data_IF_034567304505
#
_entry.id   IF_034567304505
#
_cell.length_a   1.000
_cell.length_b   1.000
_cell.length_c   1.000
_cell.angle_alpha   90.00
_cell.angle_beta   90.00
_cell.angle_gamma   90.00
#
_symmetry.space_group_name_H-M   'P 1'
#
loop_
_entity.id
_entity.type
_entity.pdbx_description
1 polymer ?
#
# COMPACT_ATOMS: atom_id res chain seq x y z
N UNK A 1 2.22 -20.09 12.39
CA UNK A 1 1.95 -18.51 12.12
C UNK A 1 2.45 -18.01 11.90
N UNK A 2 3.67 -17.45 11.90
CA UNK A 2 4.62 -16.38 11.20
C UNK A 2 5.41 -16.25 10.30
N UNK A 3 5.05 -18.02 9.79
CA UNK A 3 5.90 -18.32 8.13
C UNK A 3 4.79 -17.32 7.07
N UNK A 4 4.09 -17.13 6.75
CA UNK A 4 3.22 -16.55 6.12
C UNK A 4 3.11 -14.93 6.27
N UNK A 5 4.28 -13.93 6.88
CA UNK A 5 4.12 -13.06 7.01
C UNK A 5 4.85 -12.32 5.76
N UNK A 6 4.58 -12.58 4.40
CA UNK A 6 5.53 -12.06 3.56
C UNK A 6 6.07 -10.87 3.62
N UNK A 7 6.16 -10.66 4.19
CA UNK A 7 7.25 -8.53 4.14
C UNK A 7 7.11 -8.27 3.10
N UNK A 8 6.55 -7.46 2.38
CA UNK A 8 5.48 -7.22 1.65
C UNK A 8 5.79 -8.44 0.30
N UNK A 9 4.26 -8.23 0.03
CA UNK A 9 4.05 -8.58 -0.97
C UNK A 9 4.37 -8.44 -2.64
N UNK A 10 5.81 -7.99 -2.35
CA UNK A 10 6.87 -7.91 -3.71
C UNK A 10 7.12 -9.37 -4.33
N UNK A 11 6.46 -8.86 -6.04
CA UNK A 11 6.75 -9.79 -6.81
C UNK A 11 8.26 -9.46 -7.98
N UNK A 12 9.44 -9.65 -7.80
CA UNK A 12 10.03 -9.65 -8.66
C UNK A 12 10.72 -9.91 -10.01
N UNK A 13 10.34 -8.94 -10.23
CA UNK A 13 10.05 -8.94 -11.82
C UNK A 13 10.97 -8.09 -12.45
N UNK A 14 10.70 -7.96 -14.16
CA UNK A 14 12.26 -7.34 -14.91
C UNK A 14 11.08 -6.50 -16.13
N UNK A 15 10.08 -6.08 -15.75
CA UNK A 15 8.93 -5.28 -16.87
C UNK A 15 9.07 -3.75 -16.75
N UNK A 16 8.66 -3.78 -17.83
CA UNK A 16 8.57 -1.59 -17.81
C UNK A 16 8.24 -1.60 -16.15
N UNK A 17 7.32 -1.54 -15.94
CA UNK A 17 6.51 -1.42 -14.42
C UNK A 17 7.31 -1.54 -13.29
N UNK A 18 8.10 -2.33 -13.72
CA UNK A 18 9.29 -2.99 -12.56
C UNK A 18 10.08 -1.68 -12.56
N UNK A 19 10.63 -1.42 -14.05
CA UNK A 19 12.37 -0.65 -14.06
C UNK A 19 11.58 0.63 -13.70
N UNK A 20 10.55 1.15 -13.54
CA UNK A 20 9.73 2.90 -13.13
C UNK A 20 10.65 3.12 -11.98
N UNK A 21 11.52 4.25 -12.19
CA UNK A 21 11.44 5.10 -10.57
C UNK A 21 10.54 5.17 -9.71
N UNK A 22 10.79 4.55 -8.41
CA UNK A 22 9.83 4.45 -7.09
C UNK A 22 9.10 5.97 -6.94
N UNK A 23 9.59 7.10 -7.26
CA UNK A 23 9.29 8.36 -7.03
C UNK A 23 8.23 8.56 -8.45
N UNK A 24 8.55 8.13 -9.69
CA UNK A 24 7.14 7.69 -11.00
C UNK A 24 6.31 7.03 -10.60
N UNK A 25 6.12 6.41 -10.27
CA UNK A 25 5.25 5.13 -9.44
C UNK A 25 4.38 6.06 -8.52
N UNK A 26 5.16 6.20 -7.40
CA UNK A 26 3.87 7.20 -6.09
C UNK A 26 3.48 7.99 -6.89
N UNK A 27 4.35 8.89 -7.46
CA UNK A 27 3.45 10.27 -8.43
C UNK A 27 2.30 9.55 -9.25
N UNK A 28 2.54 8.46 -10.77
CA UNK A 28 1.51 7.89 -10.74
C UNK A 28 0.08 7.29 -10.58
N UNK A 29 0.35 6.54 -9.13
CA UNK A 29 -0.73 6.04 -8.13
C UNK A 29 -1.48 7.25 -7.38
N UNK A 30 -0.84 8.53 -7.29
CA UNK A 30 -1.36 9.46 -7.02
C UNK A 30 -2.26 9.95 -7.84
N UNK A 31 -2.00 10.10 -9.35
CA UNK A 31 -2.09 11.02 -10.65
C UNK A 31 -3.75 10.08 -10.66
N UNK A 32 -3.63 8.70 -10.40
CA UNK A 32 -4.72 7.81 -10.89
C UNK A 32 -5.66 8.05 -9.92
N UNK A 33 -5.59 8.21 -8.53
CA UNK A 33 -6.27 8.17 -7.60
C UNK A 33 -7.19 9.22 -7.71
N UNK A 34 -6.73 10.47 -8.13
CA UNK A 34 -7.19 11.88 -8.46
C UNK A 34 -8.36 11.76 -9.86
N UNK A 35 -7.71 10.72 -10.32
CA UNK A 35 -8.51 10.84 -11.63
C UNK A 35 -9.62 9.88 -10.97
N UNK A 36 -9.68 8.97 -10.86
CA UNK A 36 -10.71 7.73 -10.36
C UNK A 36 -11.95 8.91 -9.47
N UNK A 37 -11.13 9.93 -8.23
CA UNK A 37 -12.11 10.09 -7.75
C UNK A 37 -13.11 11.06 -8.38
N UNK A 38 -11.99 12.14 -9.78
CA UNK A 38 -12.82 13.22 -10.68
C UNK A 38 -13.90 12.34 -11.80
N UNK A 39 -14.23 11.04 -12.32
CA UNK A 39 -14.56 10.27 -12.66
C UNK A 39 -16.15 10.30 -12.58
N UNK A 40 -16.84 10.74 -13.11
CA UNK A 40 -18.49 10.73 -12.86
C UNK A 40 -19.23 9.99 -14.24
N UNK A 41 -18.94 9.89 -14.86
CA UNK A 41 -19.59 9.29 -16.17
C UNK A 41 -18.86 7.76 -16.44
N UNK A 42 -19.33 6.75 -17.32
CA UNK A 42 -19.54 5.63 -17.53
C UNK A 42 -18.27 5.50 -18.68
N UNK A 43 -17.79 6.44 -19.10
CA UNK A 43 -16.95 7.04 -20.08
C UNK A 43 -15.54 7.22 -19.63
N UNK A 44 -15.77 7.80 -18.14
CA UNK A 44 -14.58 8.14 -17.66
C UNK A 44 -14.34 6.63 -17.13
N UNK A 45 -14.68 6.10 -16.27
CA UNK A 45 -14.52 5.45 -15.61
C UNK A 45 -13.97 3.62 -16.63
N UNK A 46 -14.59 3.75 -18.25
CA UNK A 46 -13.79 2.78 -19.34
C UNK A 46 -12.33 3.49 -19.23
N UNK A 47 -11.92 4.15 -19.58
CA UNK A 47 -11.21 5.07 -19.62
C UNK A 47 -10.08 5.11 -18.53
N UNK A 48 -10.46 4.95 -17.21
CA UNK A 48 -9.15 5.02 -16.09
C UNK A 48 -9.32 2.77 -16.10
N UNK A 49 -9.99 2.30 -16.37
CA UNK A 49 -10.05 0.96 -16.33
C UNK A 49 -9.24 0.56 -17.56
N UNK A 50 -9.20 0.80 -18.81
CA UNK A 50 -8.40 0.68 -19.52
C UNK A 50 -6.96 0.98 -19.60
N UNK A 51 -6.57 2.10 -18.41
CA UNK A 51 -5.08 2.93 -18.15
C UNK A 51 -5.01 1.70 -16.96
N UNK A 52 -5.72 1.24 -16.38
CA UNK A 52 -5.27 0.09 -15.15
C UNK A 52 -5.20 -1.25 -16.08
N UNK A 53 -5.97 -1.63 -17.01
CA UNK A 53 -5.39 -2.81 -17.11
C UNK A 53 -4.40 -2.98 -18.02
N UNK A 54 -4.22 -1.46 -19.15
CA UNK A 54 -2.30 -1.60 -19.52
C UNK A 54 -1.71 -1.64 -18.54
N UNK A 55 -2.31 -1.35 -17.28
CA UNK A 55 -0.54 -1.07 -16.37
C UNK A 55 -0.76 -2.68 -15.83
N UNK A 56 -1.68 -3.29 -16.11
CA UNK A 56 -1.60 -4.95 -14.90
C UNK A 56 -0.91 -5.48 -16.07
N UNK A 57 -1.38 -5.70 -17.36
CA UNK A 57 -0.59 -6.22 -18.66
C UNK A 57 0.53 -6.24 -18.80
N UNK A 58 1.24 -4.96 -18.92
CA UNK A 58 2.42 -4.14 -18.72
C UNK A 58 3.25 -4.85 -17.51
N UNK A 59 2.93 -4.83 -16.54
CA UNK A 59 3.84 -5.52 -15.30
C UNK A 59 3.62 -6.81 -15.18
N UNK A 60 3.31 -7.92 -15.66
CA UNK A 60 2.48 -9.20 -15.74
C UNK A 60 2.92 -9.95 -14.72
N UNK A 61 2.12 -8.99 -13.63
CA UNK A 61 1.37 -9.44 -12.21
C UNK A 61 0.18 -10.33 -12.55
N UNK A 62 -0.14 -11.29 -11.77
CA UNK A 62 -0.75 -12.83 -11.84
C UNK A 62 -1.44 -12.35 -11.52
N UNK A 63 -3.22 -12.30 -12.32
CA UNK A 63 -4.68 -11.79 -11.71
C UNK A 63 -5.05 -12.34 -10.54
N UNK A 64 -4.38 -13.79 -10.49
CA UNK A 64 -4.66 -14.35 -9.24
C UNK A 64 -4.58 -13.74 -7.59
N UNK A 65 -2.77 -13.33 -7.65
CA UNK A 65 -2.26 -12.59 -6.47
C UNK A 65 -3.66 -10.93 -6.74
N UNK A 66 -4.21 -10.17 -7.56
CA UNK A 66 -4.67 -9.31 -7.43
C UNK A 66 -5.75 -9.80 -6.97
N UNK A 67 -6.79 -10.67 -7.73
CA UNK A 67 -7.83 -11.08 -6.49
C UNK A 67 -7.94 -11.64 -5.24
N UNK A 68 -6.86 -12.40 -4.97
CA UNK A 68 -6.47 -12.77 -3.48
C UNK A 68 -6.37 -11.16 -2.77
N UNK A 69 -5.98 -10.49 -3.12
CA UNK A 69 -5.90 -8.94 -2.66
C UNK A 69 -7.06 -8.45 -2.17
N UNK A 70 -8.02 -8.63 -3.25
CA UNK A 70 -9.45 -7.85 -2.90
C UNK A 70 -9.82 -8.76 -2.08
N UNK A 71 -9.79 -10.14 -1.57
CA UNK A 71 -10.57 -10.62 -0.60
C UNK A 71 -11.37 -9.89 0.52
N UNK A 72 -10.40 -9.08 1.18
CA UNK A 72 -10.95 -8.60 2.52
C UNK A 72 -11.57 -7.88 2.27
N UNK A 73 -11.53 -6.55 0.98
CA UNK A 73 -12.72 -5.14 0.44
C UNK A 73 -13.37 -6.40 0.14
N UNK A 74 -13.84 -7.22 -0.51
CA UNK A 74 -15.49 -7.92 -0.44
C UNK A 74 -16.05 -7.57 0.47
N UNK A 75 -15.63 -7.23 1.81
CA UNK A 75 -16.89 -7.48 2.99
C UNK A 75 -17.39 -5.91 2.88
N UNK A 76 -16.20 -5.20 2.74
CA UNK A 76 -16.52 -3.44 2.15
C UNK A 76 -17.66 -3.19 1.70
N UNK A 77 -17.14 -3.42 0.03
CA UNK A 77 -17.51 -3.63 -1.02
C UNK A 77 -19.18 -3.85 -1.27
N UNK A 78 -19.44 -5.57 -0.54
CA UNK A 78 -20.65 -5.78 -0.49
C UNK A 78 -21.61 -4.59 0.48
N UNK A 79 -21.05 -4.51 1.92
CA UNK A 79 -21.44 -3.00 2.84
C UNK A 79 -21.46 -1.94 2.15
N UNK A 80 -21.07 -1.18 1.25
CA UNK A 80 -21.63 -0.02 1.54
C UNK A 80 -21.91 -0.04 -0.18
N UNK A 81 -21.91 -1.44 -0.83
CA UNK A 81 -23.05 -1.36 -1.82
C UNK A 81 -24.71 -1.66 -1.61
N UNK A 82 -24.31 -2.72 -0.30
CA UNK A 82 -26.28 -2.62 0.48
C UNK A 82 -26.90 -1.40 0.73
N UNK A 83 -25.58 -0.61 1.51
CA UNK A 83 -26.02 0.83 2.23
C UNK A 83 -26.58 1.70 1.15
N UNK A 84 -25.85 1.96 0.13
CA UNK A 84 -26.25 2.91 -1.12
C UNK A 84 -27.34 2.13 -2.31
N UNK A 85 -27.93 0.93 -2.41
CA UNK A 85 -28.97 0.64 -2.83
C UNK A 85 -30.09 1.05 -1.54
N UNK A 86 -29.98 1.15 -0.72
CA UNK A 86 -30.83 1.15 0.18
C UNK A 86 -31.22 2.28 0.66
N UNK A 87 -30.16 3.53 0.96
CA UNK A 87 -30.14 4.69 1.62
C UNK A 87 -30.01 5.83 0.54
N UNK A 88 -30.07 5.32 -0.46
CA UNK A 88 -30.08 6.62 -1.81
C UNK A 88 -30.95 6.97 -2.06
N UNK A 89 -31.90 8.02 -1.51
CA UNK A 89 -33.01 8.48 -2.07
C UNK A 89 -32.79 8.38 -3.70
N UNK A 90 -34.15 8.45 -4.40
CA UNK A 90 -34.12 8.67 -5.65
C UNK A 90 -35.45 8.30 -6.03
N UNK A 91 -35.71 8.13 -7.58
CA UNK A 91 -36.58 7.12 -8.04
C UNK A 91 -37.08 5.81 -7.92
N UNK A 92 -38.13 5.31 -7.27
CA UNK A 92 -38.03 3.97 -6.75
C UNK A 92 -38.24 2.85 -8.14
N UNK A 93 -37.41 1.94 -8.21
CA UNK A 93 -37.55 0.93 -9.28
C UNK A 93 -39.02 0.22 -9.77
N UNK A 94 -39.98 0.00 -8.52
CA UNK A 94 -41.11 -0.63 -8.73
C UNK A 94 -42.19 -0.35 -7.25
N UNK A 95 -43.35 -0.98 -7.52
CA UNK A 95 -44.20 -0.86 -6.41
C UNK A 95 -43.81 -1.94 -5.55
N UNK A 96 -44.16 -1.75 -4.25
CA UNK A 96 -43.70 -2.72 -3.39
C UNK A 96 -42.42 -2.53 -2.05
N UNK A 97 -43.02 -3.47 -0.84
CA UNK A 97 -42.26 -3.05 0.59
C UNK A 97 -40.43 -3.04 0.03
N UNK A 98 -40.35 -3.72 -0.37
CA UNK A 98 -38.87 -3.90 -1.00
C UNK A 98 -38.14 -2.96 -2.13
N UNK A 99 -39.23 -3.35 -3.15
CA UNK A 99 -38.91 -2.43 -4.35
C UNK A 99 -39.07 -1.01 -4.60
N UNK A 100 -39.67 -0.30 -4.05
CA UNK A 100 -40.26 0.77 -2.89
C UNK A 100 -38.82 1.62 -2.40
N UNK A 101 -37.77 0.55 -1.91
CA UNK A 101 -36.54 1.48 -1.43
C UNK A 101 -35.20 1.31 -2.37
N UNK A 102 -35.60 0.29 -3.06
CA UNK A 102 -34.72 -0.23 -4.07
C UNK A 102 -34.99 1.46 -5.35
N UNK A 103 -34.08 2.42 -5.24
CA UNK A 103 -33.99 3.55 -6.27
C UNK A 103 -32.63 3.24 -7.37
N UNK A 104 -33.14 4.11 -8.62
CA UNK A 104 -32.25 4.08 -9.55
C UNK A 104 -30.75 4.39 -9.53
N UNK A 105 -31.29 5.69 -8.52
CA UNK A 105 -29.93 6.48 -8.06
C UNK A 105 -29.23 5.65 -7.74
N UNK A 106 -29.75 4.82 -6.59
CA UNK A 106 -29.23 4.49 -5.29
C UNK A 106 -28.33 2.86 -6.15
N UNK A 107 -29.00 2.12 -7.12
CA UNK A 107 -28.08 1.18 -7.77
C UNK A 107 -26.96 1.63 -8.77
N UNK A 108 -27.63 2.97 -9.52
CA UNK A 108 -25.83 3.60 -10.65
C UNK A 108 -24.73 4.09 -9.62
N UNK A 109 -25.55 4.49 -7.94
CA UNK A 109 -24.22 5.24 -6.97
C UNK A 109 -23.56 3.82 -6.62
N UNK A 110 -24.45 2.57 -6.23
CA UNK A 110 -23.63 1.19 -5.95
C UNK A 110 -22.94 0.74 -6.45
N UNK A 111 -23.38 0.86 -8.11
CA UNK A 111 -22.06 0.16 -9.19
C UNK A 111 -21.09 1.31 -9.38
N UNK A 112 -21.08 2.60 -9.14
CA UNK A 112 -19.69 3.22 -9.44
C UNK A 112 -19.07 3.20 -8.31
N UNK A 113 -19.87 3.15 -6.68
CA UNK A 113 -19.06 2.78 -5.73
C UNK A 113 -18.08 1.67 -5.71
N UNK A 114 -18.63 0.22 -5.95
CA UNK A 114 -18.39 -0.88 -6.35
C UNK A 114 -16.87 -0.62 -6.76
N UNK A 115 -17.64 -0.60 -8.12
CA UNK A 115 -15.86 0.07 -9.48
C UNK A 115 -14.78 0.78 -9.03
N UNK A 116 -15.13 1.74 -8.38
CA UNK A 116 -14.27 2.97 -7.35
C UNK A 116 -13.20 2.14 -6.27
N UNK A 117 -14.26 1.50 -5.88
CA UNK A 117 -13.18 0.51 -4.54
C UNK A 117 -12.70 -0.18 -5.19
N UNK A 118 -12.44 -0.99 -6.22
CA UNK A 118 -12.33 -2.00 -6.90
C UNK A 118 -10.93 -1.64 -7.52
N UNK A 119 -11.22 -0.62 -8.48
CA UNK A 119 -10.28 -0.22 -8.95
C UNK A 119 -9.04 0.22 -8.40
N UNK A 120 -9.41 1.15 -7.51
CA UNK A 120 -8.47 1.90 -6.53
C UNK A 120 -7.67 0.63 -5.54
N UNK A 121 -8.21 -0.34 -5.42
CA UNK A 121 -7.31 -1.34 -4.70
C UNK A 121 -6.49 -2.02 -5.15
N UNK A 122 -7.24 -2.28 -6.45
CA UNK A 122 -6.18 -2.30 -7.58
C UNK A 122 -4.98 -2.22 -7.97
N UNK A 123 -5.26 -0.74 -8.53
CA UNK A 123 -4.38 0.76 -8.52
C UNK A 123 -3.08 0.24 -7.37
N UNK A 124 -3.68 0.30 -6.03
CA UNK A 124 -2.67 0.23 -5.23
C UNK A 124 -2.15 -0.80 -4.87
N UNK A 125 -2.51 -1.80 -4.90
CA UNK A 125 -1.64 -3.60 -5.13
C UNK A 125 -0.67 -3.52 -6.47
N UNK A 126 -1.39 -2.72 -7.24
CA UNK A 126 0.10 -2.81 -8.22
C UNK A 126 1.34 -2.27 -8.17
N UNK A 127 1.10 -1.09 -7.37
CA UNK A 127 2.33 -0.35 -6.40
C UNK A 127 3.33 -1.19 -5.48
N UNK A 128 1.90 -2.05 -4.67
CA UNK A 128 2.75 -2.68 -3.60
C UNK A 128 3.66 -4.33 -4.95
N UNK A 129 2.83 -4.90 -5.46
CA UNK A 129 3.53 -5.75 -6.08
C UNK A 129 4.82 -5.65 -7.10
N UNK A 130 4.74 -4.14 -7.38
CA UNK A 130 6.11 -3.90 -8.50
C UNK A 130 6.96 -3.14 -7.83
N UNK A 131 6.72 -2.60 -6.48
CA UNK A 131 7.64 -2.14 -6.03
C UNK A 131 8.33 -2.35 -4.42
N UNK A 132 9.49 -2.72 -3.82
CA UNK A 132 10.49 -3.30 -2.92
C UNK A 132 9.84 -2.21 -1.43
N UNK A 133 9.69 -2.75 -0.48
CA UNK A 133 9.34 -1.53 0.84
C UNK A 133 10.21 -0.96 0.43
N UNK A 134 11.69 -1.22 0.43
CA UNK A 134 13.07 -0.37 0.77
C UNK A 134 12.93 0.55 -0.03
N UNK A 135 12.90 0.49 -1.77
CA UNK A 135 12.66 1.19 -2.81
C UNK A 135 11.51 2.43 -2.62
N UNK A 136 10.09 1.52 -2.35
CA UNK A 136 9.71 2.60 -2.15
C UNK A 136 9.64 3.76 -0.53
N UNK A 137 10.65 3.55 0.30
CA UNK A 137 11.54 3.95 1.56
C UNK A 137 12.06 5.45 0.52
N UNK A 138 12.98 4.88 -0.25
CA UNK A 138 13.88 5.85 -0.75
C UNK A 138 13.07 6.98 -2.19
N UNK A 139 12.29 6.31 -2.85
CA UNK A 139 10.96 7.25 -3.24
C UNK A 139 10.44 8.16 -2.03
N UNK A 140 10.13 8.05 -1.47
CA UNK A 140 9.31 8.72 -0.05
C UNK A 140 10.18 9.80 -0.07
N UNK A 141 11.47 9.12 0.46
CA UNK A 141 12.61 10.20 1.18
C UNK A 141 12.91 11.37 -0.17
N UNK A 142 13.04 10.94 -1.29
CA UNK A 142 13.41 12.18 -2.25
C UNK A 142 12.15 12.86 -2.66
N UNK A 143 10.87 12.27 -1.98
CA UNK A 143 9.84 12.98 -2.92
C UNK A 143 9.10 13.97 -1.37
N UNK A 144 9.85 13.57 -0.72
CA UNK A 144 9.33 14.50 0.79
C UNK A 144 10.71 15.22 1.10
N UNK A 145 11.73 15.48 0.22
CA UNK A 145 13.29 16.29 0.25
C UNK A 145 12.75 18.05 0.45
N UNK A 146 11.81 18.63 -0.20
CA UNK A 146 11.27 19.58 0.16
C UNK A 146 10.96 20.52 1.28
N UNK A 147 9.81 18.94 1.75
CA UNK A 147 9.41 19.51 3.14
C UNK A 147 11.02 19.82 4.82
N UNK A 148 11.96 19.13 3.76
CA UNK A 148 13.20 19.80 4.36
C UNK A 148 13.26 21.22 5.01
N UNK A 149 12.77 21.70 4.05
CA UNK A 149 12.80 23.79 4.43
C UNK A 149 11.82 23.92 5.60
N UNK A 150 10.96 23.03 5.71
CA UNK A 150 9.80 23.21 6.98
C UNK A 150 10.35 22.46 8.76
N UNK A 151 11.72 21.92 8.55
CA UNK A 151 12.67 22.12 9.66
C UNK A 151 11.82 20.25 10.03
N UNK A 152 11.34 19.82 8.82
CA UNK A 152 11.03 17.95 8.97
C UNK A 152 12.50 17.30 9.12
N UNK A 153 12.70 16.14 10.20
CA UNK A 153 13.48 15.30 9.69
C UNK A 153 13.47 14.06 8.51
N UNK A 154 13.06 13.98 7.37
CA UNK A 154 12.67 13.70 6.37
C UNK A 154 14.20 12.45 6.58
N UNK A 155 15.13 12.72 6.20
CA UNK A 155 16.14 11.87 6.41
C UNK A 155 16.34 10.81 7.37
N UNK A 156 16.39 11.64 8.60
CA UNK A 156 16.26 10.38 9.99
C UNK A 156 15.09 9.78 9.24
N UNK A 157 14.03 10.07 9.60
CA UNK A 157 12.55 8.90 9.23
C UNK A 157 12.46 8.10 8.21
N UNK A 158 13.15 8.27 7.20
CA UNK A 158 13.82 7.96 5.84
C UNK A 158 14.24 6.41 6.47
N UNK A 159 15.87 7.01 6.72
CA UNK A 159 17.15 5.71 7.54
C UNK A 159 16.06 5.34 8.70
N UNK A 160 15.20 5.53 9.59
CA UNK A 160 14.51 4.71 10.64
C UNK A 160 13.96 3.72 9.98
N UNK A 161 12.97 4.00 9.06
CA UNK A 161 11.82 3.04 8.16
C UNK A 161 13.26 2.25 7.63
N UNK A 162 14.06 2.68 6.90
CA UNK A 162 14.98 1.41 6.18
C UNK A 162 15.72 0.41 7.17
N UNK A 163 16.26 1.00 8.05
CA UNK A 163 16.51 -0.01 9.20
C UNK A 163 15.35 -0.85 9.81
N UNK A 164 14.54 -0.31 10.09
CA UNK A 164 13.40 -1.12 10.59
C UNK A 164 12.69 -1.97 9.58
N UNK A 165 12.86 -2.18 8.33
CA UNK A 165 12.35 -2.63 7.33
C UNK A 165 13.61 -3.83 7.44
N UNK A 166 14.76 -3.51 7.72
CA UNK A 166 15.86 -4.46 7.36
C UNK A 166 15.61 -5.48 8.31
N UNK A 167 15.47 -5.41 9.73
CA UNK A 167 15.08 -6.08 10.82
C UNK A 167 14.29 -6.76 11.19
N UNK A 168 13.07 -6.21 10.80
CA UNK A 168 11.70 -6.92 10.55
C UNK A 168 11.88 -8.31 10.25
N UNK A 169 12.20 -8.94 9.39
CA UNK A 169 12.82 -10.80 8.96
C UNK A 169 13.57 -11.08 9.65
N UNK A 170 14.41 -10.59 10.72
CA UNK A 170 15.66 -11.19 11.68
C UNK A 170 15.12 -11.09 12.88
N UNK A 171 13.87 -10.20 13.42
CA UNK A 171 12.70 -9.62 14.40
C UNK A 171 12.09 -11.12 14.65
N UNK A 172 11.64 -11.84 13.24
CA UNK A 172 10.54 -12.38 12.87
C UNK A 172 11.18 -14.31 13.14
N UNK A 173 12.52 -14.43 12.75
CA UNK A 173 13.13 -15.24 12.87
C UNK A 173 13.73 -15.39 14.54
N UNK A 174 14.45 -14.24 15.39
CA UNK A 174 14.06 -14.57 16.61
C UNK A 174 13.15 -14.85 17.38
N UNK A 175 12.14 -14.32 16.55
CA UNK A 175 10.44 -14.64 17.55
C UNK A 175 10.49 -16.27 17.28
N UNK A 176 10.53 -16.37 16.47
CA UNK A 176 10.07 -17.93 16.02
C UNK A 176 11.34 -18.92 17.13
N UNK A 177 12.26 -18.16 17.26
CA UNK A 177 13.34 -19.46 17.92
C UNK A 177 13.49 -18.79 19.64
N UNK A 178 12.71 -17.71 19.92
CA UNK A 178 12.53 -17.80 21.34
C UNK A 178 10.70 -18.21 21.33
N UNK A 179 9.98 -18.50 20.95
CA UNK A 179 9.05 -19.52 20.54
C UNK A 179 8.83 -20.78 21.04
N UNK A 180 10.03 -21.02 20.29
CA UNK A 180 10.36 -22.26 19.69
C UNK A 180 10.78 -22.95 21.20
N UNK A 181 11.55 -22.34 21.99
CA UNK A 181 12.28 -22.30 23.50
C UNK A 181 11.40 -22.23 24.02
N UNK A 182 10.63 -21.16 24.32
CA UNK A 182 9.27 -21.25 25.58
C UNK A 182 8.27 -22.47 25.16
N UNK A 183 8.10 -22.88 24.45
CA UNK A 183 6.97 -24.00 24.04
C UNK A 183 7.79 -25.36 24.54
N UNK A 184 9.31 -25.20 23.78
CA UNK A 184 9.67 -26.84 25.09
C UNK A 184 10.11 -26.59 26.65
N UNK A 185 9.86 -25.29 27.32
CA UNK A 185 9.81 -24.88 28.91
C UNK A 185 8.34 -25.53 29.65
N UNK A 186 7.44 -25.45 28.12
CA UNK A 186 5.93 -26.06 28.59
C UNK A 186 5.31 -25.00 28.86
N UNK A 187 5.46 -23.97 28.20
CA UNK A 187 4.60 -22.75 28.04
C UNK A 187 4.06 -22.79 27.00
N UNK A 188 2.22 -22.34 27.01
CA UNK A 188 1.19 -23.04 26.21
C UNK A 188 0.51 -21.53 25.88
N UNK A 189 0.62 -21.36 24.56
CA UNK A 189 0.32 -19.82 23.57
C UNK A 189 -0.99 -19.32 23.65
N UNK A 190 -1.69 -21.15 23.21
CA UNK A 190 -2.89 -21.65 22.25
C UNK A 190 -4.31 -21.86 22.88
N UNK A 191 -3.72 -22.13 24.56
CA UNK A 191 -5.36 -22.50 25.44
C UNK A 191 -5.39 -21.31 26.55
N UNK A 192 -6.57 -20.98 26.75
CA UNK A 192 -6.85 -20.58 27.88
C UNK A 192 -7.49 -18.92 27.15
N UNK A 193 -8.09 -17.75 28.11
CA UNK A 193 -8.42 -16.54 28.19
C UNK A 193 -7.66 -15.72 27.37
N UNK A 194 -8.16 -14.68 26.65
CA UNK A 194 -7.33 -13.60 25.88
C UNK A 194 -6.31 -13.09 26.90
N UNK A 195 -6.83 -12.74 28.47
CA UNK A 195 -5.77 -12.27 29.22
C UNK A 195 -4.63 -13.61 29.54
N UNK A 196 -4.69 -14.73 29.86
CA UNK A 196 -4.27 -15.69 29.78
C UNK A 196 -3.03 -16.00 28.61
N UNK A 197 -3.40 -15.38 27.47
CA UNK A 197 -2.74 -15.31 26.47
C UNK A 197 -1.80 -14.66 26.03
N UNK A 198 -2.46 -13.21 26.83
CA UNK A 198 -1.15 -12.29 26.66
C UNK A 198 -0.39 -12.22 28.18
N UNK A 199 -1.08 -12.83 28.92
CA UNK A 199 0.43 -13.03 30.53
C UNK A 199 1.49 -14.41 29.52
N UNK A 200 0.65 -15.05 28.83
CA UNK A 200 1.70 -16.41 28.10
C UNK A 200 2.47 -15.39 26.86
N UNK A 201 2.42 -14.35 26.38
CA UNK A 201 3.59 -13.76 25.23
C UNK A 201 4.10 -13.00 25.92
N UNK A 202 3.68 -12.49 27.33
CA UNK A 202 5.58 -11.78 28.20
C UNK A 202 6.72 -12.15 27.78
N UNK A 203 6.87 -14.10 28.09
CA UNK A 203 8.16 -14.55 28.23
C UNK A 203 8.54 -14.49 26.91
N UNK A 204 7.90 -14.19 25.42
CA UNK A 204 8.24 -13.54 24.39
C UNK A 204 8.76 -12.30 24.23
N UNK A 205 7.89 -11.23 24.64
CA UNK A 205 8.49 -9.76 24.34
C UNK A 205 9.45 -9.68 25.18
N UNK A 206 9.51 -9.85 26.68
CA UNK A 206 10.95 -9.18 27.04
C UNK A 206 12.16 -9.69 26.16
N UNK A 207 12.42 -11.06 26.08
CA UNK A 207 13.85 -11.04 25.62
C UNK A 207 14.03 -10.74 24.31
N UNK A 208 12.48 -10.39 23.31
CA UNK A 208 12.73 -9.95 22.24
C UNK A 208 12.99 -8.04 22.16
N UNK A 209 12.95 -8.14 23.26
CA UNK A 209 13.07 -6.26 23.54
C UNK A 209 14.40 -6.01 24.09
N UNK A 210 14.93 -6.99 24.96
CA UNK A 210 16.63 -6.89 25.09
C UNK A 210 17.63 -7.23 24.13
N UNK A 211 16.95 -7.80 23.14
CA UNK A 211 17.75 -8.40 21.89
C UNK A 211 17.66 -7.04 21.22
N UNK A 212 16.25 -6.65 20.74
CA UNK A 212 16.26 -5.25 19.73
C UNK A 212 17.23 -4.05 20.32
N UNK A 213 17.13 -4.10 21.53
CA UNK A 213 17.95 -2.82 22.31
C UNK A 213 19.13 -3.52 22.15
N UNK A 214 20.01 -4.38 22.67
CA UNK A 214 21.37 -4.49 22.24
C UNK A 214 21.71 -4.56 20.71
N UNK A 215 20.79 -4.75 19.47
CA UNK A 215 21.33 -4.51 18.39
C UNK A 215 21.21 -3.47 18.15
N UNK A 216 20.31 -2.93 18.20
CA UNK A 216 20.12 -0.67 18.06
C UNK A 216 21.70 -0.09 18.89
N UNK A 217 22.16 -0.81 19.85
CA UNK A 217 23.44 -0.24 20.59
C UNK A 217 24.42 -0.75 19.89
N UNK A 218 24.50 -1.89 19.13
CA UNK A 218 25.88 -2.44 18.43
C UNK A 218 25.63 -1.78 17.22
N UNK A 219 24.23 -1.30 16.48
CA UNK A 219 24.29 -0.83 15.27
C UNK A 219 24.92 0.65 15.42
N UNK A 220 24.29 1.19 16.51
CA UNK A 220 24.59 2.84 16.86
C UNK A 220 26.29 3.40 17.11
N UNK A 221 27.21 2.36 17.47
CA UNK A 221 28.15 2.06 17.52
C UNK A 221 29.35 2.06 16.18
N UNK A 222 28.38 0.85 15.52
CA UNK A 222 28.96 0.73 14.45
C UNK A 222 29.06 2.02 13.80
N UNK A 223 27.88 2.65 13.84
CA UNK A 223 27.51 4.31 12.50
C UNK A 223 28.53 5.06 13.44
N UNK A 224 28.80 4.77 14.48
CA UNK A 224 29.82 6.19 15.22
C UNK A 224 31.25 6.06 15.06
N UNK A 225 31.52 4.77 14.89
CA UNK A 225 33.05 3.85 13.80
C UNK A 225 32.66 3.86 12.87
N UNK A 226 32.25 4.66 12.03
CA UNK A 226 31.92 4.98 10.52
C UNK A 226 32.07 6.72 10.19
N UNK A 227 31.79 6.95 11.57
CA UNK A 227 31.88 8.64 11.41
C UNK A 227 30.56 9.26 10.98
N UNK A 228 29.29 8.54 11.38
CA UNK A 228 28.05 9.01 10.75
C UNK A 228 27.48 10.50 12.25
N UNK A 229 27.53 11.42 11.27
CA UNK A 229 27.15 12.63 11.86
C UNK A 229 25.56 13.03 11.20
N UNK A 230 24.82 12.28 10.68
CA UNK A 230 23.93 12.74 10.31
C UNK A 230 23.36 12.66 9.01
N UNK A 231 22.68 13.88 8.22
CA UNK A 231 22.25 13.50 7.07
C UNK A 231 22.61 14.71 6.01
N UNK A 232 23.72 15.74 7.16
CA UNK A 232 24.47 16.63 6.02
C UNK A 232 25.45 16.30 5.73
N UNK A 233 26.18 16.69 4.51
CA UNK A 233 26.78 16.28 3.82
C UNK A 233 27.69 14.83 3.22
N UNK A 234 26.12 13.77 3.14
CA UNK A 234 26.27 12.97 2.81
C UNK A 234 25.91 12.43 1.25
N UNK A 235 26.71 11.14 0.68
CA UNK A 235 26.43 10.84 -0.64
C UNK A 235 25.81 9.58 -0.39
N UNK A 236 24.39 8.98 -1.44
CA UNK A 236 24.15 7.93 -1.32
C UNK A 236 24.68 6.86 -2.49
N UNK A 237 24.75 5.76 -1.93
CA UNK A 237 25.70 4.52 -2.91
C UNK A 237 24.68 4.64 -4.06
N UNK A 238 23.45 3.94 -4.12
CA UNK A 238 22.52 4.13 -5.17
C UNK A 238 21.69 5.43 -5.43
N UNK A 239 21.90 6.23 -6.15
CA UNK A 239 21.49 7.47 -6.52
C UNK A 239 19.99 7.20 -7.33
N UNK A 240 18.70 7.22 -7.33
CA UNK A 240 17.90 7.32 -8.06
C UNK A 240 18.15 8.67 -9.14
N UNK A 241 18.28 7.94 -10.28
CA UNK A 241 18.30 8.68 -11.52
C UNK A 241 16.71 8.31 -12.24
N UNK A 242 16.22 9.24 -12.80
CA UNK A 242 15.37 9.72 -13.81
C UNK A 242 15.14 9.24 -15.29
N UNK A 243 15.25 7.97 -15.83
CA UNK A 243 15.38 8.10 -17.08
C UNK A 243 14.05 8.08 -18.10
N UNK A 244 14.02 8.64 -19.43
CA UNK A 244 12.88 8.79 -20.27
C UNK A 244 11.50 8.32 -19.98
N UNK A 245 11.57 6.94 -20.13
CA UNK A 245 10.42 6.20 -19.14
C UNK A 245 10.14 6.73 -18.47
N UNK A 246 10.28 7.13 -17.44
CA UNK A 246 9.60 7.56 -16.14
C UNK A 246 8.90 9.24 -16.75
N UNK A 247 9.67 9.72 -17.29
CA UNK A 247 9.08 11.12 -18.03
C UNK A 247 8.19 11.08 -18.91
N UNK A 248 7.67 9.73 -19.52
CA UNK A 248 6.54 9.19 -20.29
C UNK A 248 5.59 8.83 -19.65
N UNK A 249 5.40 8.28 -18.96
CA UNK A 249 4.80 7.59 -17.63
C UNK A 249 4.26 8.92 -16.91
N UNK A 250 4.95 10.07 -16.33
CA UNK A 250 4.40 11.07 -15.99
C UNK A 250 3.09 11.89 -16.66
N UNK A 251 4.02 11.86 -18.01
CA UNK A 251 3.14 12.77 -18.93
C UNK A 251 1.95 11.84 -19.56
N UNK A 252 2.19 10.51 -19.66
CA UNK A 252 0.07 9.97 -20.09
C UNK A 252 -0.13 9.87 -18.60
N UNK A 253 0.10 9.78 -17.61
CA UNK A 253 -0.62 9.78 -16.42
C UNK A 253 -1.08 11.20 -16.26
N UNK A 254 -0.18 12.53 -16.60
CA UNK A 254 -1.16 13.89 -16.57
C UNK A 254 -2.01 14.19 -17.77
N UNK A 255 -1.76 13.53 -19.02
CA UNK A 255 -2.47 13.27 -20.15
C UNK A 255 -4.34 12.78 -19.43
N UNK A 256 -3.90 12.11 -18.93
CA UNK A 256 -5.43 11.02 -18.82
C UNK A 256 -6.07 11.80 -17.66
N UNK A 257 -4.87 12.31 -17.00
CA UNK A 257 -6.14 12.91 -15.37
C UNK A 257 -6.71 14.57 -16.70
N UNK A 258 -5.91 14.90 -17.50
CA UNK A 258 -6.37 16.19 -18.29
C UNK A 258 -7.55 15.70 -19.08
N UNK A 259 -7.47 14.81 -19.50
CA UNK A 259 -8.63 14.33 -20.40
C UNK A 259 -10.12 13.76 -19.83
N UNK A 260 -9.42 13.15 -18.19
CA UNK A 260 -10.90 12.86 -17.60
C UNK A 260 -11.79 14.74 -17.17
N UNK A 261 -10.76 15.30 -16.77
CA UNK A 261 -11.20 16.76 -16.27
C UNK A 261 -11.89 17.08 -17.52
N UNK A 262 -11.67 17.61 -18.55
CA UNK A 262 -12.24 18.10 -19.62
C UNK A 262 -13.17 17.26 -20.01
N UNK A 263 -13.70 16.15 -19.71
CA UNK A 263 -14.34 15.43 -20.13
C UNK A 263 -15.70 15.29 -19.49
N UNK A 264 -15.43 15.52 -18.51
CA UNK A 264 -15.97 16.10 -16.93
C UNK A 264 -16.91 17.32 -16.87
N UNK A 265 -16.25 18.63 -17.51
CA UNK A 265 -16.82 19.87 -18.10
C UNK A 265 -18.01 19.54 -18.99
N UNK A 266 -17.57 18.47 -19.94
CA UNK A 266 -18.37 18.52 -21.08
C UNK A 266 -19.95 17.79 -20.68
N UNK A 267 -19.95 16.67 -19.56
CA UNK A 267 -20.84 15.77 -19.51
C UNK A 267 -21.68 16.23 -17.94
N UNK A 268 -21.06 17.20 -17.68
CA UNK A 268 -21.80 18.52 -16.25
C UNK A 268 -22.36 19.35 -16.77
#
# INVERSE_FOLDING_TARGET
>A
MLKDITLGQFFPGNTIVHRLDPRTKLMAVILYIVALFNAKSPLTYALVAAVLAVCIVASRVPMKSLTRGLKPVYVIVAFTAVMNIFFTGGTAVGEGWLLGHITYEGLTAAIYMVLRIVMLSMGTFLLTYTTSPIALTDGLENLLGPLKKLHLPVHELAMMMSIALRFIPTLIEETDKIMSAQKARGADFESGNLIQKAKAMLPILVPLFVSAFRRADELATAMECRCYHGGEGRTKLHVLKYESRDYIALALGAAVLALILTLRKFVS
#
